data_IF_342167620468
#
_entry.id   IF_342167620468
#
_cell.length_a   1.000
_cell.length_b   1.000
_cell.length_c   1.000
_cell.angle_alpha   90.00
_cell.angle_beta   90.00
_cell.angle_gamma   90.00
#
_symmetry.space_group_name_H-M   'P 1'
#
loop_
_entity.id
_entity.type
_entity.pdbx_description
1 polymer ?
#
# COMPACT_ATOMS: atom_id res chain seq x y z
N UNK A 1 -11.62 6.80 9.90
CA UNK A 1 -10.79 6.01 8.47
C UNK A 1 -11.44 5.81 7.43
N UNK A 2 -11.05 6.35 6.67
CA UNK A 2 -11.43 6.74 5.00
C UNK A 2 -10.63 5.58 4.27
N UNK A 3 -11.48 5.02 3.12
CA UNK A 3 -10.80 3.81 2.48
C UNK A 3 -10.98 4.10 1.12
N UNK A 4 -9.79 4.23 0.45
CA UNK A 4 -10.66 4.14 -1.54
C UNK A 4 -9.90 3.17 -2.08
N UNK A 5 -10.33 3.39 -3.23
CA UNK A 5 -10.17 2.39 -4.52
C UNK A 5 -8.95 2.80 -4.89
N UNK A 6 -7.64 1.93 -4.82
CA UNK A 6 -6.46 2.02 -5.16
C UNK A 6 -6.22 3.03 -5.95
N UNK A 7 -6.85 2.43 -7.97
CA UNK A 7 -6.59 3.44 -8.69
C UNK A 7 -6.86 4.74 -8.74
N UNK A 8 -7.67 5.32 -7.53
CA UNK A 8 -7.66 6.38 -7.19
C UNK A 8 -6.69 7.43 -6.63
N UNK A 9 -5.48 6.53 -5.82
CA UNK A 9 -4.81 7.20 -5.06
C UNK A 9 -3.01 6.72 -5.95
N UNK A 10 -3.56 5.78 -6.64
CA UNK A 10 -2.30 5.31 -7.48
C UNK A 10 -2.05 5.11 -9.08
N UNK A 11 -0.87 5.62 -9.43
CA UNK A 11 -0.41 5.60 -10.97
C UNK A 11 -0.49 3.93 -11.75
N UNK A 12 -0.15 3.23 -10.86
CA UNK A 12 -0.40 1.83 -11.22
C UNK A 12 -0.68 0.58 -9.92
N UNK A 13 -1.63 0.27 -10.02
CA UNK A 13 -2.07 -0.56 -9.32
C UNK A 13 -1.75 -2.03 -9.28
N UNK A 14 -1.29 -2.69 -10.64
CA UNK A 14 -0.81 -4.23 -11.18
C UNK A 14 0.38 -4.38 -11.08
N UNK A 15 0.95 -5.03 -10.16
CA UNK A 15 2.43 -5.29 -10.68
C UNK A 15 2.67 -6.89 -11.37
N UNK A 16 3.53 -7.23 -11.47
CA UNK A 16 3.77 -8.72 -12.64
C UNK A 16 5.82 -8.85 -12.20
N UNK A 17 5.99 -9.54 -11.43
CA UNK A 17 7.45 -10.18 -11.28
C UNK A 17 8.20 -9.52 -12.44
N UNK A 18 7.89 -10.87 -13.36
CA UNK A 18 8.78 -10.88 -14.82
C UNK A 18 9.01 -9.43 -15.78
N UNK A 19 7.87 -8.86 -15.66
CA UNK A 19 7.60 -7.58 -16.08
C UNK A 19 8.47 -6.29 -15.40
N UNK A 20 8.08 -6.30 -14.37
CA UNK A 20 8.29 -5.38 -13.27
C UNK A 20 9.72 -5.37 -12.69
N UNK A 21 10.34 -6.46 -12.95
CA UNK A 21 11.77 -6.62 -11.84
C UNK A 21 12.84 -5.78 -12.12
N UNK A 22 12.84 -5.61 -13.79
CA UNK A 22 14.18 -5.19 -14.05
C UNK A 22 13.86 -3.91 -14.70
N UNK A 23 12.32 -3.20 -14.97
CA UNK A 23 12.45 -2.45 -15.39
C UNK A 23 12.03 -1.13 -14.09
N UNK A 24 12.19 -1.45 -12.98
CA UNK A 24 11.56 -0.79 -11.84
C UNK A 24 10.40 -0.04 -12.26
N UNK A 25 8.93 0.17 -12.08
CA UNK A 25 8.29 0.61 -12.69
C UNK A 25 7.91 1.45 -11.13
N UNK A 26 7.54 2.58 -11.03
CA UNK A 26 7.50 3.27 -9.29
C UNK A 26 5.97 3.28 -10.20
N UNK A 27 4.74 2.86 -8.69
CA UNK A 27 3.61 3.76 -8.59
C UNK A 27 3.86 4.91 -7.98
N UNK A 28 2.97 5.81 -8.73
CA UNK A 28 2.94 7.53 -7.46
C UNK A 28 1.82 7.17 -6.69
N UNK A 29 1.80 7.58 -5.55
CA UNK A 29 0.98 7.42 -4.65
C UNK A 29 0.73 9.14 -4.00
N UNK A 30 -0.73 9.32 -4.13
CA UNK A 30 -1.00 10.67 -4.03
C UNK A 30 -1.58 10.20 -2.82
N UNK A 31 -0.95 11.03 -1.41
CA UNK A 31 -1.74 11.00 -0.40
C UNK A 31 -3.43 11.49 -0.13
N UNK A 32 -4.75 11.12 -0.02
CA UNK A 32 -5.70 11.93 -0.27
C UNK A 32 -5.97 12.84 0.68
N UNK A 33 -5.09 12.83 1.61
CA UNK A 33 -5.59 14.27 2.59
C UNK A 33 -4.53 15.22 2.82
N UNK A 34 -3.37 15.55 1.72
CA UNK A 34 -2.65 16.59 1.98
C UNK A 34 -1.63 16.61 0.27
N UNK A 35 -2.55 15.16 -0.23
CA UNK A 35 -1.83 15.30 -1.74
C UNK A 35 -0.72 15.30 -2.25
N UNK A 36 0.05 14.95 -0.99
CA UNK A 36 1.65 14.52 -1.37
C UNK A 36 1.82 13.24 -2.42
N UNK A 37 2.92 13.46 -3.06
CA UNK A 37 3.18 12.17 -3.97
C UNK A 37 4.54 11.51 -3.34
N UNK A 38 4.28 10.46 -3.52
CA UNK A 38 5.18 9.29 -2.93
C UNK A 38 5.35 8.25 -4.06
N UNK A 39 6.91 7.63 -4.02
CA UNK A 39 6.84 6.60 -5.57
C UNK A 39 7.37 5.38 -4.72
N UNK A 40 6.60 4.57 -4.78
CA UNK A 40 7.44 2.98 -4.37
C UNK A 40 6.99 1.88 -5.29
N UNK A 41 8.01 0.98 -5.90
CA UNK A 41 8.18 0.03 -6.86
C UNK A 41 7.82 -1.48 -6.15
N UNK A 42 7.49 -2.09 -7.06
CA UNK A 42 7.67 -3.27 -6.66
C UNK A 42 8.79 -3.84 -5.40
N UNK A 43 9.99 -3.86 -5.19
CA UNK A 43 10.68 -3.84 -4.56
C UNK A 43 10.42 -3.87 -3.08
N UNK A 44 9.48 -2.65 -2.80
CA UNK A 44 9.25 -2.09 -1.29
C UNK A 44 8.14 -2.97 -1.24
N UNK A 45 7.09 -3.41 -2.11
CA UNK A 45 5.77 -4.48 -1.73
C UNK A 45 6.74 -5.53 -1.41
N UNK A 46 7.86 -6.12 -1.88
CA UNK A 46 8.50 -7.63 -2.00
C UNK A 46 9.34 -7.50 -0.61
N UNK A 47 9.75 -6.49 -0.72
CA UNK A 47 10.58 -6.54 0.86
C UNK A 47 9.50 -6.66 1.97
N UNK A 48 8.12 -5.60 2.06
CA UNK A 48 7.55 -5.81 2.76
C UNK A 48 6.63 -6.72 3.52
N UNK A 49 6.22 -7.83 1.91
CA UNK A 49 5.49 -8.95 2.14
C UNK A 49 6.03 -9.73 2.84
N UNK A 50 7.36 -9.86 2.85
CA UNK A 50 8.24 -11.02 4.18
C UNK A 50 8.43 -10.03 5.95
N UNK A 51 7.91 -8.97 5.99
CA UNK A 51 7.81 -8.04 6.92
C UNK A 51 6.52 -8.41 8.23
N UNK A 52 6.21 -9.15 8.74
CA UNK A 52 4.74 -8.91 9.55
C UNK A 52 4.56 -7.75 10.52
N UNK A 53 5.36 -6.97 10.21
CA UNK A 53 5.52 -5.61 11.28
C UNK A 53 5.33 -4.41 10.73
N UNK A 54 4.06 -3.99 11.37
CA UNK A 54 3.84 -2.58 10.69
C UNK A 54 4.40 -1.27 11.21
N UNK A 55 4.93 -0.61 10.59
CA UNK A 55 5.31 0.76 11.04
C UNK A 55 4.59 1.53 11.70
N UNK A 56 2.96 1.19 11.44
CA UNK A 56 2.08 2.55 12.29
C UNK A 56 2.79 2.19 14.10
N UNK A 57 2.27 3.23 14.70
CA UNK A 57 1.68 2.55 16.67
C UNK A 57 1.14 1.88 16.48
N UNK A 58 1.22 0.91 17.33
CA UNK A 58 -0.04 0.34 18.52
C UNK A 58 -1.54 1.01 18.10
N UNK A 59 -1.75 2.08 18.39
CA UNK A 59 -2.89 2.47 18.59
C UNK A 59 -2.98 2.64 16.91
N UNK A 60 -2.27 3.14 15.54
CA UNK A 60 -3.33 3.70 14.37
C UNK A 60 -3.18 2.26 13.77
N UNK A 61 -2.46 1.16 13.97
CA UNK A 61 -2.74 -0.14 13.38
C UNK A 61 -3.91 -1.05 14.22
N UNK A 62 -4.58 -0.79 14.91
CA UNK A 62 -5.28 -1.28 16.05
C UNK A 62 -6.35 -0.67 15.11
N UNK A 63 -6.76 0.40 14.96
CA UNK A 63 -7.70 1.08 14.08
C UNK A 63 -8.00 0.40 12.66
N UNK A 64 -6.75 0.13 12.13
CA UNK A 64 -6.85 -0.58 10.74
C UNK A 64 -7.17 -2.01 10.86
N UNK A 65 -6.70 -2.31 12.04
CA UNK A 65 -6.75 -3.97 12.09
C UNK A 65 -8.80 -4.25 12.31
N UNK A 66 -8.78 -3.58 13.12
CA UNK A 66 -10.33 -3.41 13.22
C UNK A 66 -11.70 -3.34 11.63
N UNK A 67 -10.81 -2.67 10.82
CA UNK A 67 -11.36 -2.77 9.99
C UNK A 67 -11.56 -4.02 9.03
N UNK A 68 -10.28 -4.91 9.36
CA UNK A 68 -10.04 -5.74 8.76
C UNK A 68 -8.69 -5.92 7.67
N UNK A 69 -8.82 -7.13 6.52
CA UNK A 69 -7.79 -7.02 5.07
C UNK A 69 -8.52 -7.04 4.25
N UNK A 70 -9.87 -6.57 4.26
CA UNK A 70 -10.74 -6.27 3.03
C UNK A 70 -10.47 -7.44 2.32
N UNK A 71 -10.07 -8.94 2.57
CA UNK A 71 -10.11 -9.61 1.48
C UNK A 71 -8.73 -9.76 0.48
N UNK A 72 -8.12 -9.15 1.20
CA UNK A 72 -6.83 -8.77 0.52
C UNK A 72 -5.67 -9.59 1.55
N UNK A 73 -4.65 -10.36 0.96
CA UNK A 73 -3.34 -11.59 1.55
C UNK A 73 -2.63 -10.32 2.30
N UNK A 74 -2.54 -9.33 2.07
CA UNK A 74 -1.14 -8.79 2.81
C UNK A 74 -1.22 -6.77 2.67
N UNK A 75 -0.78 -6.26 3.26
CA UNK A 75 -0.76 -4.61 3.08
C UNK A 75 0.88 -4.04 3.81
N UNK A 76 0.62 -2.71 3.03
CA UNK A 76 2.18 -1.76 3.06
C UNK A 76 1.24 -0.78 4.31
N UNK A 77 2.18 -0.41 5.18
CA UNK A 77 1.83 0.88 5.99
C UNK A 77 2.77 1.73 6.12
N UNK A 78 3.26 3.00 6.37
CA UNK A 78 3.53 4.17 6.41
C UNK A 78 2.69 5.16 6.89
N UNK A 79 3.51 6.36 7.79
CA UNK A 79 2.73 7.67 7.57
C UNK A 79 3.47 8.63 6.86
N UNK A 80 2.37 9.10 6.29
CA UNK A 80 2.52 10.01 5.25
C UNK A 80 3.63 11.04 5.19
N UNK A 81 4.87 11.46 4.88
CA UNK A 81 6.13 12.21 5.77
C UNK A 81 5.60 14.19 5.74
N UNK A 82 4.67 14.47 4.97
CA UNK A 82 3.86 15.37 4.88
C UNK A 82 2.73 15.82 6.23
N UNK A 83 1.95 14.96 5.75
CA UNK A 83 0.39 15.64 7.00
C UNK A 83 0.82 14.37 8.09
N UNK A 84 1.57 13.47 8.07
CA UNK A 84 1.74 12.19 9.41
C UNK A 84 0.53 11.48 9.28
N UNK A 85 -0.45 11.60 8.04
CA UNK A 85 -1.48 10.59 8.07
C UNK A 85 -0.85 9.10 8.45
N UNK A 86 -1.87 8.42 9.18
CA UNK A 86 -1.47 6.98 8.62
C UNK A 86 -1.88 6.30 7.50
N UNK A 87 -1.29 5.57 6.81
CA UNK A 87 -1.76 5.16 5.40
C UNK A 87 -1.11 3.60 5.60
N UNK A 88 -2.59 2.63 4.86
CA UNK A 88 -2.29 1.60 4.96
C UNK A 88 -2.76 0.73 3.54
N UNK A 89 -1.61 0.68 2.78
CA UNK A 89 -1.85 -0.19 1.64
C UNK A 89 -2.44 -1.59 1.54
N UNK A 90 -3.63 -1.90 0.63
CA UNK A 90 -4.01 -3.33 0.94
C UNK A 90 -3.92 -3.67 -0.47
N UNK A 91 -3.10 -5.39 -0.49
CA UNK A 91 -2.68 -5.19 -1.76
C UNK A 91 -2.85 -6.84 -1.82
N UNK A 92 -3.47 -7.90 -3.17
CA UNK A 92 -3.37 -9.35 -3.06
C UNK A 92 -2.20 -9.52 -4.06
N UNK A 93 -1.29 -10.56 -3.53
CA UNK A 93 -0.76 -11.30 -3.66
C UNK A 93 -1.31 -12.67 -5.03
N UNK A 94 -1.32 -12.83 -6.02
CA UNK A 94 -1.41 -13.50 -7.03
C UNK A 94 -0.74 -14.42 -7.60
N UNK A 95 -0.67 -15.93 -8.12
CA UNK A 95 0.22 -16.33 -8.67
C UNK A 95 -0.53 -16.93 -10.27
N UNK A 96 0.48 -16.71 -10.99
CA UNK A 96 -0.18 -17.20 -12.74
C UNK A 96 0.38 -18.31 -13.03
N UNK A 97 0.64 -19.69 -12.43
CA UNK A 97 1.06 -20.87 -12.85
C UNK A 97 2.08 -21.07 -12.35
N UNK A 98 2.88 -21.30 -13.84
CA UNK A 98 4.57 -21.99 -13.33
C UNK A 98 5.36 -20.84 -13.44
N UNK A 99 5.24 -19.80 -14.44
CA UNK A 99 6.18 -18.47 -14.51
C UNK A 99 6.03 -17.53 -13.27
N UNK A 100 5.02 -16.78 -13.23
CA UNK A 100 4.93 -15.71 -12.73
C UNK A 100 4.02 -15.68 -11.75
N UNK A 101 4.53 -14.36 -10.66
CA UNK A 101 3.80 -14.20 -9.73
C UNK A 101 3.44 -12.33 -9.87
N UNK A 102 2.71 -12.09 -8.45
CA UNK A 102 2.73 -10.44 -8.60
C UNK A 102 1.67 -10.05 -7.03
N UNK A 103 2.01 -8.80 -7.38
CA UNK A 103 0.66 -7.81 -6.50
C UNK A 103 -0.35 -7.27 -7.25
N UNK A 104 -1.21 -7.18 -6.84
CA UNK A 104 -1.94 -6.31 -7.33
C UNK A 104 -3.29 -5.61 -5.64
N UNK A 105 -2.68 -3.88 -6.01
CA UNK A 105 -2.98 -3.37 -4.86
C UNK A 105 -4.48 -3.15 -4.90
N UNK A 106 -5.35 -3.41 -4.28
CA UNK A 106 -6.82 -2.91 -4.46
C UNK A 106 -7.48 -1.46 -3.52
N UNK A 107 -6.50 -1.08 -2.05
CA UNK A 107 -7.31 -0.47 -1.44
C UNK A 107 -5.99 0.37 -0.93
N UNK A 108 -6.42 1.28 -0.61
CA UNK A 108 -5.34 2.49 0.36
C UNK A 108 -6.55 2.99 1.44
N UNK A 109 -5.95 2.28 2.81
CA UNK A 109 -6.39 3.28 4.30
C UNK A 109 -5.59 4.25 4.39
N UNK A 110 -6.54 5.30 4.94
CA UNK A 110 -6.15 6.57 5.65
C UNK A 110 -6.84 6.93 6.54
N UNK A 111 -5.50 7.08 7.96
CA UNK A 111 -6.64 8.20 9.16
C UNK A 111 -6.12 9.36 9.27
N UNK A 112 -6.84 9.76 8.92
CA UNK A 112 -6.53 11.62 8.73
C UNK A 112 -5.91 11.90 10.04
N UNK A 113 -4.72 12.49 9.78
CA UNK A 113 -4.41 13.49 11.49
C UNK A 113 -4.62 15.17 10.98
N UNK A 114 -5.54 15.27 11.83
CA UNK A 114 -5.62 17.06 11.55
C UNK A 114 -4.29 18.13 11.82
N UNK A 115 -3.75 18.18 10.99
CA UNK A 115 -2.84 18.98 10.73
C UNK A 115 -3.22 20.57 11.12
N UNK A 116 -2.54 20.82 12.67
CA UNK A 116 -2.52 22.30 13.21
C UNK A 116 -1.59 22.83 12.74
#
# INVERSE_FOLDING_TARGET
MQIFEAENCLSKVWFQRDEDWDLYPKSEYRCPNCNELLLFCLKDLDKHSQLRHSNLSKEDFKQFNMAGNKGCSSFLDFYCPSCKSATKIYYQAWAGGRFTDGYELKFVGLLKKNVV
#
